data_IF_388937913484
#
_entry.id   IF_388937913484
#
_cell.length_a   1.000
_cell.length_b   1.000
_cell.length_c   1.000
_cell.angle_alpha   90.00
_cell.angle_beta   90.00
_cell.angle_gamma   90.00
#
_symmetry.space_group_name_H-M   'P 1'
#
loop_
_entity.id
_entity.type
_entity.pdbx_description
1 polymer ?
#
# COMPACT_ATOMS: atom_id res chain seq x y z
N UNK A 1 12.88 -12.23 22.74
CA UNK A 1 14.39 -12.28 22.28
C UNK A 1 13.78 -12.44 20.87
N UNK A 2 14.67 -11.66 19.87
CA UNK A 2 14.93 -11.86 18.51
C UNK A 2 15.97 -13.17 17.93
N UNK A 3 15.27 -14.24 17.28
CA UNK A 3 15.77 -14.84 17.38
C UNK A 3 17.06 -14.81 16.01
N UNK A 4 18.01 -15.78 15.67
CA UNK A 4 19.18 -15.30 15.08
C UNK A 4 18.74 -15.24 13.38
N UNK A 5 17.65 -16.12 12.88
CA UNK A 5 17.18 -16.65 11.82
C UNK A 5 16.11 -15.10 11.78
N UNK A 6 15.84 -14.46 12.25
CA UNK A 6 15.13 -13.13 11.88
C UNK A 6 16.01 -11.85 11.99
N UNK A 7 17.17 -12.40 12.67
CA UNK A 7 18.13 -11.06 12.30
C UNK A 7 18.67 -11.30 11.25
N UNK A 8 19.33 -12.61 10.23
CA UNK A 8 19.33 -13.28 9.29
C UNK A 8 18.47 -12.51 8.19
N UNK A 9 17.06 -12.93 8.29
CA UNK A 9 16.14 -12.68 7.42
C UNK A 9 16.32 -10.97 7.37
N UNK A 10 16.12 -10.20 8.40
CA UNK A 10 15.55 -8.58 8.42
C UNK A 10 17.02 -8.39 7.28
N UNK A 11 18.58 -9.00 7.55
CA UNK A 11 19.46 -8.27 6.79
C UNK A 11 19.36 -8.52 5.11
N UNK A 12 18.95 -9.82 4.93
CA UNK A 12 18.49 -10.54 3.69
C UNK A 12 17.88 -9.14 2.57
N UNK A 13 16.38 -8.99 3.66
CA UNK A 13 15.41 -8.17 3.47
C UNK A 13 15.98 -6.32 3.05
N UNK A 14 16.88 -6.12 3.93
CA UNK A 14 17.49 -4.64 3.71
C UNK A 14 18.57 -4.95 2.67
N UNK A 15 18.97 -6.03 2.60
CA UNK A 15 20.08 -5.57 1.02
C UNK A 15 19.43 -5.79 -0.12
N UNK A 16 17.83 -6.57 -0.07
CA UNK A 16 17.29 -6.34 -1.44
C UNK A 16 16.71 -4.97 -1.48
N UNK A 17 16.42 -4.64 -0.37
CA UNK A 17 15.94 -3.17 -0.62
C UNK A 17 16.93 -2.19 -1.03
N UNK A 18 18.29 -2.13 -0.35
CA UNK A 18 19.45 -1.56 -1.15
C UNK A 18 19.46 -1.52 -2.40
N UNK A 19 19.35 -2.59 -2.94
CA UNK A 19 19.50 -3.21 -4.45
C UNK A 19 18.76 -2.63 -5.44
N UNK A 20 17.21 -1.83 -4.84
CA UNK A 20 16.46 -1.36 -5.14
C UNK A 20 15.44 -2.48 -6.32
N UNK A 21 15.27 -3.30 -5.39
CA UNK A 21 14.43 -4.75 -5.90
C UNK A 21 13.37 -4.38 -5.31
N UNK A 22 12.60 -3.47 -3.94
CA UNK A 22 11.13 -2.36 -4.20
C UNK A 22 10.86 -2.03 -5.34
N UNK A 23 11.33 -1.11 -6.27
CA UNK A 23 11.17 -0.53 -7.39
C UNK A 23 11.24 -0.87 -8.54
N UNK A 24 11.68 -2.51 -8.51
CA UNK A 24 11.77 -3.21 -9.87
C UNK A 24 10.16 -3.84 -9.53
N UNK A 25 10.48 -4.24 -8.31
CA UNK A 25 8.69 -5.25 -8.35
C UNK A 25 7.46 -5.01 -8.78
N UNK A 26 7.31 -3.49 -8.07
CA UNK A 26 6.36 -2.13 -8.58
C UNK A 26 5.99 -2.20 -9.94
N UNK A 27 7.04 -2.08 -10.50
CA UNK A 27 7.10 -1.83 -11.60
C UNK A 27 6.67 -3.12 -12.71
N UNK A 28 7.35 -4.20 -12.31
CA UNK A 28 6.80 -5.50 -12.96
C UNK A 28 5.24 -5.70 -12.72
N UNK A 29 4.44 -5.37 -11.61
CA UNK A 29 2.97 -5.75 -10.77
C UNK A 29 2.54 -4.18 -12.14
N UNK A 30 2.82 -3.52 -12.40
CA UNK A 30 2.40 -2.82 -13.56
C UNK A 30 0.98 -3.29 -14.28
N UNK A 31 2.08 -4.07 -14.75
CA UNK A 31 1.48 -4.76 -15.99
C UNK A 31 1.51 -6.97 -15.78
N UNK A 32 2.06 -7.23 -14.59
CA UNK A 32 1.63 -8.67 -14.68
C UNK A 32 0.45 -9.43 -15.13
N UNK A 33 1.28 -10.50 -15.23
CA UNK A 33 -0.29 -11.88 -15.86
C UNK A 33 -0.43 -12.22 -13.97
N UNK A 34 -1.46 -12.64 -13.79
CA UNK A 34 -2.07 -13.09 -12.31
C UNK A 34 -1.27 -13.91 -11.78
N UNK A 35 -0.01 -14.93 -12.20
CA UNK A 35 0.03 -15.53 -11.55
C UNK A 35 1.95 -15.44 -11.11
N UNK A 36 2.40 -14.08 -12.05
CA UNK A 36 3.55 -13.22 -11.56
C UNK A 36 2.88 -12.56 -10.75
N UNK A 37 1.69 -12.08 -10.80
CA UNK A 37 1.54 -10.75 -9.61
C UNK A 37 1.39 -11.10 -7.83
N UNK A 38 1.20 -12.53 -7.91
CA UNK A 38 0.96 -13.44 -6.42
C UNK A 38 2.60 -13.48 -5.89
N UNK A 39 3.67 -13.91 -7.19
CA UNK A 39 4.93 -13.93 -6.32
C UNK A 39 5.24 -13.27 -6.48
N UNK A 40 5.15 -11.72 -7.41
CA UNK A 40 5.77 -10.54 -6.81
C UNK A 40 5.40 -9.96 -5.25
N UNK A 41 3.90 -9.90 -5.22
CA UNK A 41 3.11 -9.62 -4.12
C UNK A 41 3.99 -10.10 -2.76
N UNK A 42 4.16 -11.02 -3.23
CA UNK A 42 4.48 -12.02 -1.84
C UNK A 42 5.63 -11.74 -1.58
N UNK A 43 6.45 -11.81 -2.34
CA UNK A 43 8.43 -11.27 -2.49
C UNK A 43 8.47 -9.77 -2.02
N UNK A 44 7.17 -8.85 -2.76
CA UNK A 44 7.24 -7.52 -1.95
C UNK A 44 6.54 -7.73 -0.16
N UNK A 45 5.67 -8.01 -0.06
CA UNK A 45 5.52 -8.45 1.72
C UNK A 45 6.50 -8.86 2.20
N UNK A 46 7.12 -9.66 1.85
CA UNK A 46 8.46 -10.30 2.56
C UNK A 46 9.74 -9.30 2.97
N UNK A 47 9.80 -8.22 1.87
CA UNK A 47 10.58 -6.92 1.95
C UNK A 47 10.28 -5.30 2.81
N UNK A 48 8.88 -5.81 2.70
CA UNK A 48 8.17 -4.52 3.62
C UNK A 48 7.99 -4.95 4.87
N UNK A 49 8.76 -6.62 5.44
CA UNK A 49 8.71 -6.33 6.78
C UNK A 49 9.69 -5.61 7.18
N UNK A 50 11.16 -5.30 6.75
CA UNK A 50 12.11 -4.47 6.80
C UNK A 50 11.51 -2.81 6.80
N UNK A 51 12.12 -2.03 7.77
CA UNK A 51 11.87 -0.46 8.01
C UNK A 51 12.81 0.01 6.81
N UNK A 52 13.40 0.06 6.16
CA UNK A 52 14.02 0.16 4.82
C UNK A 52 13.11 0.00 3.63
N UNK A 53 12.79 -1.11 3.50
CA UNK A 53 11.75 -1.98 2.39
C UNK A 53 10.23 -1.25 2.58
N UNK A 54 10.23 -0.91 3.70
CA UNK A 54 8.59 0.23 3.94
C UNK A 54 9.04 1.92 3.36
N UNK A 55 10.11 2.01 3.99
CA UNK A 55 11.16 3.37 3.46
C UNK A 55 10.80 3.80 1.96
N UNK A 56 11.39 2.36 0.98
CA UNK A 56 11.59 2.63 -0.13
C UNK A 56 9.99 2.70 -1.18
N UNK A 57 9.38 1.77 -0.53
CA UNK A 57 8.08 1.82 -0.88
C UNK A 57 7.20 3.10 -0.88
N UNK A 58 7.21 3.50 0.64
CA UNK A 58 6.25 5.05 0.50
C UNK A 58 7.15 5.91 -0.12
N UNK A 59 8.28 5.90 -0.72
CA UNK A 59 8.81 7.12 -1.74
C UNK A 59 8.67 6.75 -3.28
N UNK A 60 8.25 5.54 -3.69
CA UNK A 60 8.10 5.35 -4.90
C UNK A 60 6.83 5.37 -5.53
N UNK A 61 6.59 6.29 -6.49
CA UNK A 61 5.65 7.18 -6.65
C UNK A 61 3.96 5.93 -6.94
N UNK A 62 4.71 4.89 -7.78
CA UNK A 62 3.49 3.83 -8.35
C UNK A 62 3.29 2.79 -7.03
N UNK A 63 3.79 2.72 -5.97
CA UNK A 63 3.32 2.60 -4.71
C UNK A 63 1.97 1.82 -4.39
N UNK A 64 1.47 2.88 -4.27
CA UNK A 64 0.22 3.15 -3.73
C UNK A 64 -1.15 2.93 -4.50
N UNK A 65 -0.86 3.45 -6.24
CA UNK A 65 -1.53 3.05 -7.35
C UNK A 65 -1.66 1.60 -7.64
N UNK A 66 -0.35 1.28 -7.73
CA UNK A 66 -0.31 -0.22 -8.11
C UNK A 66 -0.81 -1.32 -7.09
N UNK A 67 -0.68 -1.15 -6.25
CA UNK A 67 -1.55 -2.32 -4.94
C UNK A 67 -2.53 -1.75 -5.00
N UNK A 68 -2.93 -0.79 -4.75
CA UNK A 68 -4.44 -0.80 -5.19
C UNK A 68 -5.16 -0.96 -6.49
N UNK A 69 -4.59 -1.06 -7.70
CA UNK A 69 -5.05 -1.99 -8.72
C UNK A 69 -5.13 -3.07 -8.58
N UNK A 70 -4.69 -3.92 -7.80
CA UNK A 70 -4.02 -5.09 -7.63
C UNK A 70 -5.36 -5.38 -6.82
N UNK A 71 -6.25 -4.56 -5.49
CA UNK A 71 -6.79 -5.63 -4.68
C UNK A 71 -8.34 -5.75 -5.73
N UNK A 72 -8.74 -6.76 -5.38
CA UNK A 72 -10.21 -7.60 -5.79
C UNK A 72 -9.98 -8.20 -7.55
N UNK A 73 -8.59 -8.32 -8.01
CA UNK A 73 -8.53 -7.44 -9.62
C UNK A 73 -8.36 -9.39 -9.96
N UNK A 74 -6.96 -9.70 -9.26
CA UNK A 74 -5.70 -10.85 -9.21
C UNK A 74 -6.51 -12.04 -8.99
N UNK A 75 -6.58 -12.08 -6.92
CA UNK A 75 -6.83 -13.18 -6.98
C UNK A 75 -7.09 -13.00 -4.91
N UNK A 76 -7.67 -13.40 -4.25
CA UNK A 76 -7.76 -13.44 -2.80
C UNK A 76 -6.18 -13.21 -2.14
N UNK A 77 -5.22 -14.17 -2.55
CA UNK A 77 -3.89 -13.74 -2.50
C UNK A 77 -3.10 -12.71 -2.98
N UNK A 78 -3.35 -12.59 -3.77
CA UNK A 78 -2.92 -11.26 -4.66
C UNK A 78 -3.37 -10.23 -3.23
N UNK A 79 -4.84 -10.00 -3.34
CA UNK A 79 -5.80 -9.19 -2.29
C UNK A 79 -5.14 -8.98 -0.94
N UNK A 80 -4.74 -10.26 -0.29
CA UNK A 80 -4.25 -10.48 1.04
C UNK A 80 -2.78 -9.50 1.08
N UNK A 81 -2.37 -9.72 0.00
CA UNK A 81 -0.65 -9.57 -0.06
C UNK A 81 -0.20 -7.44 -0.30
N UNK A 82 -1.51 -7.43 -1.08
CA UNK A 82 -1.84 -5.89 -1.51
C UNK A 82 -2.28 -5.60 -0.13
N UNK A 83 -3.05 -6.02 0.41
CA UNK A 83 -3.79 -4.95 1.59
C UNK A 83 -2.81 -5.10 3.16
N UNK A 84 -2.04 -6.19 3.08
CA UNK A 84 -1.01 -6.36 4.31
C UNK A 84 0.57 -5.56 4.17
N UNK A 85 0.90 -4.84 2.42
CA UNK A 85 1.56 -4.08 2.26
C UNK A 85 1.19 -2.90 2.68
N UNK A 86 -0.08 -2.40 1.87
CA UNK A 86 -0.53 -0.86 2.56
C UNK A 86 -0.80 -0.72 3.88
N UNK A 87 -1.11 -1.92 4.61
CA UNK A 87 -1.28 -1.74 6.22
C UNK A 87 -0.26 -1.29 6.66
N UNK A 88 1.13 -2.22 6.37
CA UNK A 88 2.25 -1.78 7.04
C UNK A 88 2.95 -0.11 6.18
N UNK A 89 2.65 0.15 5.31
CA UNK A 89 2.83 1.52 4.80
C UNK A 89 2.16 2.31 5.15
N UNK A 90 0.76 2.90 5.67
CA UNK A 90 0.01 3.61 6.46
C UNK A 90 -0.54 3.14 7.59
N UNK A 91 -0.82 2.05 8.39
CA UNK A 91 -1.28 1.85 9.07
C UNK A 91 -0.08 1.76 10.51
N UNK A 92 1.24 1.70 10.34
CA UNK A 92 2.52 2.02 11.44
C UNK A 92 2.93 3.66 11.59
N UNK A 93 1.94 4.26 10.48
CA UNK A 93 2.63 5.85 11.07
C UNK A 93 1.46 7.04 11.04
N UNK A 94 0.94 6.85 12.60
CA UNK A 94 0.01 7.19 13.06
C UNK A 94 0.44 9.01 13.40
N UNK A 95 1.35 9.35 13.20
CA UNK A 95 1.97 10.44 14.05
C UNK A 95 2.03 11.50 12.83
N UNK A 96 2.17 11.09 10.98
CA UNK A 96 2.25 11.76 10.53
C UNK A 96 0.55 12.23 9.48
N UNK A 97 0.67 13.64 9.12
CA UNK A 97 -0.33 13.57 7.82
C UNK A 97 0.21 12.95 6.69
N UNK A 98 0.18 11.86 6.56
CA UNK A 98 0.81 10.62 5.65
C UNK A 98 0.53 10.93 4.59
N UNK A 99 1.28 11.88 3.30
CA UNK A 99 1.12 11.99 1.74
C UNK A 99 0.38 10.79 1.11
N UNK A 100 1.06 9.48 1.67
CA UNK A 100 0.13 8.33 1.33
C UNK A 100 -1.16 8.43 1.58
N UNK A 101 -1.43 8.46 2.96
CA UNK A 101 -3.04 8.53 2.96
C UNK A 101 -3.95 9.61 2.13
N UNK A 102 -3.45 10.89 1.88
CA UNK A 102 -4.38 11.53 0.90
C UNK A 102 -3.78 11.00 -0.39
N UNK A 103 -2.85 10.59 -0.95
CA UNK A 103 -2.90 9.37 -2.01
C UNK A 103 -3.74 8.55 -2.36
N UNK A 104 -3.64 7.37 -1.25
CA UNK A 104 -4.40 6.61 -1.23
C UNK A 104 -5.93 7.12 -1.31
N UNK A 105 -6.60 8.02 -0.87
CA UNK A 105 -7.80 8.40 -0.68
C UNK A 105 -8.01 9.10 -2.26
N UNK A 106 -7.02 9.52 -2.77
CA UNK A 106 -7.40 10.18 -4.24
C UNK A 106 -7.46 9.19 -5.70
N UNK A 107 -7.16 7.59 -5.12
CA UNK A 107 -6.86 6.73 -6.00
C UNK A 107 -8.01 5.83 -5.37
N UNK A 108 -9.07 6.14 -4.64
CA UNK A 108 -10.45 5.87 -4.25
C UNK A 108 -10.21 4.45 -3.36
N UNK A 109 -8.88 4.55 -2.40
CA UNK A 109 -8.92 3.54 -1.80
C UNK A 109 -10.09 3.24 -0.79
N UNK A 110 -10.70 4.31 -0.40
CA UNK A 110 -11.54 3.96 0.65
C UNK A 110 -13.29 3.33 0.56
N UNK A 111 -13.58 3.59 -0.81
CA UNK A 111 -14.27 2.68 -1.33
C UNK A 111 -13.99 1.38 -2.00
N UNK A 112 -12.71 1.36 -2.31
CA UNK A 112 -12.49 0.09 -2.65
C UNK A 112 -11.73 -0.89 -1.79
N UNK A 113 -11.39 -0.59 -0.81
CA UNK A 113 -11.57 -1.24 1.12
C UNK A 113 -12.97 -1.45 1.66
N UNK A 114 -13.57 -0.47 1.41
CA UNK A 114 -14.95 -1.23 1.99
C UNK A 114 -15.78 -2.05 0.99
N UNK A 115 -15.24 -1.90 -0.52
CA UNK A 115 -15.93 -2.97 -1.09
C UNK A 115 -15.72 -4.67 -0.69
N UNK A 116 -14.07 -4.68 -0.81
CA UNK A 116 -13.26 -6.05 -0.07
C UNK A 116 -14.07 -6.44 1.23
N UNK A 117 -14.26 -5.59 2.25
CA UNK A 117 -15.08 -6.15 3.16
C UNK A 117 -17.03 -6.77 2.89
N UNK A 118 -17.30 -5.87 1.86
CA UNK A 118 -18.64 -5.82 1.87
C UNK A 118 -18.80 -7.49 1.05
N UNK A 119 -17.87 -7.34 -0.25
CA UNK A 119 -17.97 -9.18 -0.81
C UNK A 119 -17.23 -9.99 -0.11
N UNK A 120 -16.51 -9.67 0.61
CA UNK A 120 -16.08 -10.81 1.70
C UNK A 120 -14.25 -11.14 1.44
N UNK A 121 -13.93 -10.94 2.79
CA UNK A 121 -12.29 -11.59 2.52
C UNK A 121 -12.23 -12.56 4.37
N UNK A 122 -10.92 -12.94 4.07
CA UNK A 122 -10.53 -13.61 5.63
C UNK A 122 -10.17 -12.60 6.43
N UNK A 123 -10.33 -12.96 8.23
CA UNK A 123 -10.40 -12.22 8.95
C UNK A 123 -9.42 -11.77 8.97
N UNK A 124 -8.04 -12.05 8.88
CA UNK A 124 -6.83 -11.01 9.03
C UNK A 124 -6.89 -9.88 7.79
N UNK A 125 -6.60 -10.06 6.66
CA UNK A 125 -7.63 -9.34 5.50
C UNK A 125 -8.18 -8.02 6.12
N UNK A 126 -9.38 -8.58 7.15
CA UNK A 126 -10.67 -7.64 6.90
C UNK A 126 -10.12 -7.13 8.23
N UNK A 127 -9.55 -7.70 8.96
CA UNK A 127 -9.11 -6.36 10.01
C UNK A 127 -7.91 -5.40 9.76
N UNK A 128 -7.06 -5.77 8.54
CA UNK A 128 -6.15 -4.81 8.55
C UNK A 128 -6.97 -3.88 7.58
N UNK A 129 -7.84 -4.20 6.62
CA UNK A 129 -8.55 -2.98 5.90
C UNK A 129 -9.29 -2.36 6.84
N UNK A 130 -9.91 -2.85 7.84
CA UNK A 130 -11.18 -2.21 9.03
C UNK A 130 -9.94 -1.06 9.53
N UNK A 131 -8.74 -1.43 9.95
CA UNK A 131 -7.89 -0.66 10.40
C UNK A 131 -7.65 0.52 9.56
N UNK A 132 -7.17 0.20 8.24
CA UNK A 132 -7.24 1.31 6.73
C UNK A 132 -8.02 2.17 6.78
N UNK A 133 -8.87 1.90 6.71
CA UNK A 133 -10.71 2.60 6.58
C UNK A 133 -10.59 3.14 7.76
N UNK A 134 -10.72 3.20 8.83
CA UNK A 134 -10.47 4.16 10.21
C UNK A 134 -9.22 5.30 9.75
N UNK A 135 -8.41 4.98 9.35
CA UNK A 135 -7.57 5.94 9.02
C UNK A 135 -7.84 6.72 8.29
N UNK A 136 -8.39 6.04 6.67
CA UNK A 136 -8.77 6.90 6.21
C UNK A 136 -9.65 7.82 6.07
N UNK A 137 -10.75 7.75 7.17
CA UNK A 137 -11.79 7.93 7.29
C UNK A 137 -11.55 9.50 7.99
N UNK A 138 -10.74 9.58 9.06
CA UNK A 138 -9.82 10.50 9.83
C UNK A 138 -9.55 11.86 8.45
N UNK A 139 -8.79 11.44 7.84
CA UNK A 139 -8.38 11.99 6.59
C UNK A 139 -9.19 12.81 5.62
N UNK A 140 -10.41 11.95 5.41
CA UNK A 140 -11.46 12.29 4.68
C UNK A 140 -11.57 13.35 3.95
N UNK A 141 -12.40 14.21 4.73
CA UNK A 141 -12.56 15.52 4.76
C UNK A 141 -11.61 16.54 4.31
N UNK A 142 -10.07 16.12 4.37
CA UNK A 142 -8.91 16.81 4.32
C UNK A 142 -8.37 16.29 2.60
N UNK A 143 -8.63 15.29 1.99
CA UNK A 143 -8.64 15.06 0.63
C UNK A 143 -9.77 15.60 -0.07
N UNK A 144 -10.95 15.77 -0.05
CA UNK A 144 -12.15 16.48 -0.25
C UNK A 144 -11.86 18.31 -0.03
N UNK A 145 -10.77 18.56 0.20
CA UNK A 145 -10.25 20.14 0.30
C UNK A 145 -9.40 20.22 -0.35
N UNK A 146 -8.74 19.46 -1.02
CA UNK A 146 -7.38 19.48 -1.55
C UNK A 146 -7.63 19.41 -3.40
N UNK A 147 -8.81 18.16 -3.13
CA UNK A 147 -9.59 18.59 -4.88
C UNK A 147 -10.11 19.54 -4.92
N UNK A 148 -11.24 20.35 -4.06
CA UNK A 148 -11.56 21.39 -4.46
C UNK A 148 -10.99 22.71 -4.63
N UNK A 149 -9.72 22.88 -3.49
CA UNK A 149 -8.35 24.19 -4.03
C UNK A 149 -7.90 23.70 -5.30
N UNK A 150 -7.24 22.56 -6.03
CA UNK A 150 -6.72 21.89 -7.05
C UNK A 150 -7.57 22.85 -8.08
N UNK A 151 -8.91 22.16 -8.02
CA UNK A 151 -10.15 22.50 -9.34
C UNK A 151 -10.37 24.37 -9.12
N UNK A 152 -10.30 25.10 -7.90
CA UNK A 152 -10.01 26.01 -7.66
C UNK A 152 -9.43 26.83 -8.28
N UNK A 153 -7.68 26.72 -8.62
CA UNK A 153 -6.75 26.88 -8.43
C UNK A 153 -6.64 26.44 -10.25
N UNK A 154 -7.36 25.86 -10.62
CA UNK A 154 -6.93 25.41 -12.25
C UNK A 154 -8.27 26.59 -13.03
N UNK A 155 -9.20 27.32 -12.01
CA UNK A 155 -9.84 28.24 -12.39
C UNK A 155 -9.50 29.80 -12.72
N UNK A 156 -8.28 30.16 -12.26
CA UNK A 156 -7.39 31.55 -12.85
C UNK A 156 -7.50 31.05 -14.29
N UNK A 157 -8.01 32.47 -14.98
CA UNK A 157 -7.70 32.43 -16.06
C UNK A 157 -6.83 32.95 -16.22
N UNK A 158 -5.99 32.92 -17.46
CA UNK A 158 -4.29 33.46 -17.45
C UNK A 158 -4.60 34.62 -18.59
#
# INVERSE_FOLDING_TARGET
MVNSSQLSNNKARNKFADLGLVELLIDILVDCEKSKCEKELGILVGICNSEEGRKRANNYALTIPVLMKKLLRVSDLATEFSVSILWKLIGKNEKRENVVLIEALQVGAFQKLLLLIQVGCNENTKEKASELLKLLNLHRGRAERIDSLVLKNLKRPF
#
